data_IF_753070419966
#
_entry.id   IF_753070419966
#
_cell.length_a   1.000
_cell.length_b   1.000
_cell.length_c   1.000
_cell.angle_alpha   90.00
_cell.angle_beta   90.00
_cell.angle_gamma   90.00
#
_symmetry.space_group_name_H-M   'P 1'
#
loop_
_entity.id
_entity.type
_entity.pdbx_description
1 polymer ?
#
# COMPACT_ATOMS: atom_id res chain seq x y z
N UNK A 1 -15.65 16.70 32.20
CA UNK A 1 -14.33 17.63 31.20
C UNK A 1 -13.38 17.91 32.26
N UNK A 2 -12.39 17.14 32.11
CA UNK A 2 -11.00 17.39 33.37
C UNK A 2 -10.93 18.62 33.74
N UNK A 3 -11.07 19.71 34.78
CA UNK A 3 -10.79 21.00 35.18
C UNK A 3 -9.30 21.16 34.77
N UNK A 4 -9.11 22.48 33.41
CA UNK A 4 -7.75 22.55 33.67
C UNK A 4 -7.07 23.32 34.67
N UNK A 5 -5.83 22.80 34.69
CA UNK A 5 -5.60 23.03 36.31
C UNK A 5 -4.23 23.55 35.56
N UNK A 6 -3.83 25.03 36.44
CA UNK A 6 -2.63 26.22 36.20
C UNK A 6 -1.84 25.93 37.79
N UNK A 7 -0.31 25.38 37.55
CA UNK A 7 0.13 25.61 38.65
C UNK A 7 0.89 27.47 38.60
N UNK A 8 0.38 27.94 40.14
CA UNK A 8 1.13 29.08 40.25
C UNK A 8 1.86 28.98 41.37
N UNK A 9 3.68 29.16 41.00
CA UNK A 9 4.52 29.09 41.57
C UNK A 9 5.25 30.50 42.05
N UNK A 10 4.65 31.11 43.19
CA UNK A 10 5.07 32.16 43.64
C UNK A 10 5.42 32.95 45.12
N UNK A 11 6.34 33.23 45.72
CA UNK A 11 7.06 33.08 47.33
C UNK A 11 6.09 34.18 47.78
N UNK A 12 5.88 35.18 47.02
CA UNK A 12 4.62 36.06 48.62
C UNK A 12 3.31 35.83 47.69
N UNK A 13 3.12 35.85 49.58
CA UNK A 13 1.72 35.30 49.66
C UNK A 13 0.86 35.94 49.21
N UNK A 14 0.79 37.15 49.24
CA UNK A 14 0.08 38.63 48.50
C UNK A 14 -0.24 38.38 47.18
N UNK A 15 0.75 38.40 46.15
CA UNK A 15 0.87 38.36 45.12
C UNK A 15 0.58 37.09 44.83
N UNK A 16 0.73 35.78 44.90
CA UNK A 16 0.01 34.38 45.08
C UNK A 16 -1.53 34.51 45.02
N UNK A 17 -2.15 35.28 46.23
CA UNK A 17 -3.54 35.10 46.57
C UNK A 17 -4.14 36.05 45.43
N UNK A 18 -3.48 36.92 45.34
CA UNK A 18 -4.67 37.92 43.98
C UNK A 18 -4.66 37.10 42.38
N UNK A 19 -3.32 36.32 42.07
CA UNK A 19 -3.31 35.25 41.09
C UNK A 19 -3.66 33.98 41.16
N UNK A 20 -3.96 33.80 42.43
CA UNK A 20 -4.99 32.61 42.28
C UNK A 20 -6.37 33.13 42.33
N UNK A 21 -6.94 34.32 43.00
CA UNK A 21 -8.22 34.05 43.07
C UNK A 21 -8.68 34.58 41.22
N UNK A 22 -7.76 35.28 40.65
CA UNK A 22 -7.77 35.37 39.26
C UNK A 22 -8.09 34.25 38.03
N UNK A 23 -7.24 33.46 38.36
CA UNK A 23 -7.13 31.74 37.80
C UNK A 23 -8.51 31.09 38.16
N UNK A 24 -9.10 31.06 39.06
CA UNK A 24 -10.50 30.49 39.86
C UNK A 24 -10.78 31.73 38.95
N UNK A 25 -11.21 32.59 39.00
CA UNK A 25 -12.02 33.59 38.14
C UNK A 25 -12.48 33.32 36.70
N UNK A 26 -11.05 32.77 36.31
CA UNK A 26 -11.54 32.22 34.97
C UNK A 26 -11.47 31.46 34.32
N UNK A 27 -12.25 30.44 35.63
CA UNK A 27 -12.85 29.16 35.57
C UNK A 27 -11.69 27.66 35.57
N UNK A 28 -10.47 28.06 35.80
CA UNK A 28 -9.53 27.63 35.79
C UNK A 28 -9.04 26.66 37.48
N UNK A 29 -8.96 25.05 37.58
CA UNK A 29 -8.24 24.99 38.75
C UNK A 29 -6.83 25.62 38.76
N UNK A 30 -6.41 26.36 40.46
CA UNK A 30 -5.17 26.72 40.47
C UNK A 30 -4.68 25.82 41.69
N UNK A 31 -3.34 25.20 41.43
CA UNK A 31 -2.87 24.88 42.45
C UNK A 31 -1.17 25.95 42.54
N UNK A 32 -1.27 26.02 44.08
CA UNK A 32 -0.47 27.21 44.58
C UNK A 32 0.97 26.41 45.09
N UNK A 33 2.21 27.02 44.87
CA UNK A 33 3.72 26.21 45.90
C UNK A 33 4.53 27.35 45.76
N UNK A 34 4.90 27.47 46.84
CA UNK A 34 5.80 28.73 46.68
C UNK A 34 7.27 29.12 46.81
N UNK A 35 7.69 27.79 46.07
CA UNK A 35 9.19 27.58 45.95
C UNK A 35 9.22 26.55 44.69
N UNK A 36 10.79 26.45 43.78
CA UNK A 36 10.78 26.09 42.79
C UNK A 36 10.32 24.50 43.36
N UNK A 37 11.05 24.02 44.32
CA UNK A 37 11.29 22.66 44.88
C UNK A 37 9.91 22.22 45.24
N UNK A 38 8.78 22.91 45.46
CA UNK A 38 7.25 22.48 45.65
C UNK A 38 6.53 22.12 44.82
N UNK A 39 7.03 23.15 43.42
CA UNK A 39 6.45 22.59 41.96
C UNK A 39 7.09 21.59 41.33
N UNK A 40 8.48 21.63 41.74
CA UNK A 40 9.02 20.30 41.19
C UNK A 40 8.33 18.51 41.76
N UNK A 41 8.19 19.02 43.18
CA UNK A 41 7.38 18.09 43.68
C UNK A 41 6.03 17.88 43.39
N UNK A 42 5.39 18.83 43.31
CA UNK A 42 4.10 18.55 42.98
C UNK A 42 4.05 17.70 41.35
N UNK A 43 4.76 18.47 40.21
CA UNK A 43 5.02 18.07 39.00
C UNK A 43 5.51 16.52 39.02
N UNK A 44 6.42 16.10 40.03
CA UNK A 44 6.87 13.81 40.08
C UNK A 44 5.38 13.38 40.03
N UNK A 45 4.25 13.85 40.36
CA UNK A 45 3.22 13.09 40.91
C UNK A 45 1.59 13.78 39.89
N UNK A 46 1.94 14.61 39.02
CA UNK A 46 0.79 15.27 38.06
C UNK A 46 1.48 16.42 37.33
N UNK A 47 1.19 16.37 35.73
CA UNK A 47 1.39 16.92 35.34
C UNK A 47 0.40 17.96 35.30
N UNK A 48 0.46 19.52 35.43
CA UNK A 48 -0.54 21.03 35.34
C UNK A 48 -0.55 21.00 33.78
N UNK A 49 -1.60 21.66 32.93
CA UNK A 49 -1.61 22.03 31.69
C UNK A 49 -1.09 23.28 31.78
N UNK A 50 -0.64 24.14 32.43
CA UNK A 50 -0.01 25.36 32.47
C UNK A 50 0.83 25.46 33.91
N UNK A 51 1.78 26.17 33.43
CA UNK A 51 2.68 27.00 34.72
C UNK A 51 3.04 28.46 34.94
N UNK A 52 2.31 29.20 35.56
CA UNK A 52 3.08 30.50 36.36
C UNK A 52 4.18 30.61 36.98
N UNK A 53 5.14 30.69 36.44
CA UNK A 53 6.96 30.42 37.46
C UNK A 53 7.11 32.14 37.66
N UNK A 54 7.14 32.62 38.86
CA UNK A 54 8.08 33.04 39.88
C UNK A 54 9.74 33.08 39.17
N UNK A 55 10.71 34.18 39.09
CA UNK A 55 11.95 33.59 38.99
C UNK A 55 12.98 34.21 39.95
N UNK A 56 12.55 34.94 40.90
CA UNK A 56 13.52 35.13 41.90
C UNK A 56 12.48 34.63 43.41
N UNK A 57 12.94 33.08 44.00
CA UNK A 57 12.12 32.97 44.88
C UNK A 57 13.30 32.31 46.00
N UNK A 58 12.88 31.77 46.97
CA UNK A 58 13.73 30.78 47.70
C UNK A 58 14.20 29.54 47.76
N UNK A 59 14.51 28.86 48.09
CA UNK A 59 15.55 27.28 48.02
C UNK A 59 15.80 27.11 46.56
N UNK A 60 14.94 27.13 45.51
CA UNK A 60 15.14 27.00 44.42
C UNK A 60 14.32 28.06 43.42
N UNK A 61 15.03 28.45 42.68
CA UNK A 61 14.28 29.46 41.57
C UNK A 61 14.10 29.31 40.36
N UNK A 62 13.35 30.17 39.93
CA UNK A 62 12.28 29.65 38.41
C UNK A 62 12.87 28.95 37.57
N UNK A 63 14.50 29.31 37.10
CA UNK A 63 15.30 29.15 36.01
C UNK A 63 15.44 27.49 36.40
N UNK A 64 16.26 27.00 37.53
CA UNK A 64 16.28 26.09 37.91
C UNK A 64 15.27 25.11 38.06
N UNK A 65 14.15 25.19 38.51
CA UNK A 65 12.72 24.61 38.48
C UNK A 65 12.46 24.30 37.04
N UNK A 66 12.53 25.29 36.34
CA UNK A 66 12.44 24.76 35.21
C UNK A 66 12.69 24.30 34.38
N UNK A 67 14.39 24.14 34.79
CA UNK A 67 15.07 23.28 33.96
C UNK A 67 14.88 21.62 34.47
N UNK A 68 14.67 21.74 35.96
CA UNK A 68 13.89 20.11 36.04
C UNK A 68 12.92 19.72 35.70
N UNK A 69 11.94 20.80 35.60
CA UNK A 69 10.76 20.70 34.90
C UNK A 69 11.02 19.76 33.22
N UNK A 70 11.48 20.38 32.89
CA UNK A 70 11.58 20.38 31.34
C UNK A 70 12.78 18.62 31.03
N UNK A 71 13.71 18.07 32.11
CA UNK A 71 13.79 16.96 32.01
C UNK A 71 12.62 15.87 32.64
N UNK A 72 11.86 16.37 33.60
CA UNK A 72 11.22 15.73 34.44
C UNK A 72 9.48 15.12 33.00
N UNK A 73 9.07 16.00 32.21
CA UNK A 73 8.13 16.00 31.09
C UNK A 73 8.69 15.53 30.22
N UNK A 74 9.93 15.72 29.78
CA UNK A 74 10.36 15.01 28.33
C UNK A 74 9.47 15.65 27.07
N UNK A 75 8.91 14.27 26.24
CA UNK A 75 8.53 14.71 25.55
C UNK A 75 6.98 15.89 25.58
N UNK A 76 7.03 15.40 26.71
CA UNK A 76 5.16 15.83 26.81
C UNK A 76 5.95 17.64 27.29
N UNK A 77 5.05 18.38 26.51
CA UNK A 77 5.20 19.93 26.32
C UNK A 77 4.38 20.52 27.24
N UNK A 78 4.33 20.84 28.79
CA UNK A 78 3.67 22.11 29.41
C UNK A 78 4.66 23.69 29.46
N UNK A 79 3.13 24.22 28.85
CA UNK A 79 3.64 25.73 29.09
C UNK A 79 4.13 26.36 30.36
N UNK A 80 4.93 26.81 30.16
CA UNK A 80 5.69 27.87 31.49
C UNK A 80 5.73 29.41 31.12
N UNK A 81 5.18 30.10 31.64
CA UNK A 81 5.17 31.79 31.53
C UNK A 81 6.08 31.93 33.00
N UNK A 82 7.28 32.77 32.17
CA UNK A 82 8.04 33.06 33.92
C UNK A 82 6.70 34.84 34.02
N UNK A 83 6.83 34.93 35.42
CA UNK A 83 6.21 36.03 36.01
C UNK A 83 7.53 36.55 36.99
N UNK A 84 7.91 37.97 36.31
CA UNK A 84 9.35 38.50 36.66
C UNK A 84 9.56 40.28 36.77
N UNK A 85 10.13 40.22 37.74
CA UNK A 85 10.00 42.12 37.95
C UNK A 85 11.72 42.78 37.22
N UNK A 86 11.12 43.43 35.80
CA UNK A 86 11.42 43.83 34.96
C UNK A 86 12.75 44.85 35.60
N UNK A 87 14.19 43.94 35.23
CA UNK A 87 15.27 44.83 35.48
C UNK A 87 16.61 44.67 34.34
N UNK A 88 17.04 43.16 34.12
CA UNK A 88 17.69 42.83 32.88
C UNK A 88 16.66 41.94 31.53
N UNK A 89 16.81 42.91 30.79
CA UNK A 89 17.14 42.09 29.38
C UNK A 89 17.75 40.63 29.43
N UNK A 90 18.88 40.13 29.57
CA UNK A 90 19.38 39.54 30.04
C UNK A 90 18.96 38.00 31.06
N UNK A 91 18.11 38.59 31.47
CA UNK A 91 17.34 37.51 32.50
C UNK A 91 16.33 36.78 31.34
N UNK A 92 15.30 37.40 30.90
CA UNK A 92 14.48 37.08 29.74
C UNK A 92 15.57 36.24 28.52
N UNK A 93 16.78 36.55 28.60
CA UNK A 93 16.82 35.57 27.39
C UNK A 93 17.50 33.99 27.84
N UNK A 94 18.23 34.79 29.37
CA UNK A 94 18.36 33.34 30.13
C UNK A 94 17.11 32.18 30.65
N UNK A 95 16.20 32.89 30.33
CA UNK A 95 14.65 32.30 31.41
C UNK A 95 14.44 31.73 29.95
N UNK A 96 13.90 32.08 28.83
CA UNK A 96 14.34 31.42 27.26
C UNK A 96 15.28 30.18 27.17
N UNK A 97 16.14 30.54 27.16
CA UNK A 97 17.59 29.28 27.67
C UNK A 97 17.10 28.24 27.91
N UNK A 98 16.50 28.71 29.12
CA UNK A 98 16.43 27.29 30.63
C UNK A 98 15.06 26.73 30.03
N UNK A 99 13.85 26.61 29.18
CA UNK A 99 12.92 26.29 28.51
C UNK A 99 11.74 26.98 28.93
N UNK A 100 11.93 28.29 29.43
CA UNK A 100 10.90 29.13 29.33
C UNK A 100 10.10 29.34 28.18
N UNK A 101 8.52 29.63 27.60
CA UNK A 101 7.90 29.90 26.72
C UNK A 101 7.59 31.21 26.31
N UNK A 102 7.61 32.04 27.46
CA UNK A 102 7.18 33.39 27.42
C UNK A 102 7.43 33.85 28.58
N UNK A 103 7.05 34.90 28.68
CA UNK A 103 7.22 35.82 30.62
C UNK A 103 6.54 37.22 30.42
N UNK A 104 5.69 37.77 31.74
CA UNK A 104 5.37 38.89 32.06
C UNK A 104 5.99 39.31 33.08
N UNK A 105 5.64 40.71 32.66
CA UNK A 105 6.83 41.94 33.92
C UNK A 105 5.75 42.16 34.99
N UNK A 106 6.30 42.37 36.16
CA UNK A 106 5.44 42.76 37.37
C UNK A 106 5.66 43.69 37.42
N UNK A 107 4.60 44.95 37.78
CA UNK A 107 3.24 44.02 38.14
C UNK A 107 2.22 43.23 37.15
N UNK A 108 1.97 42.46 37.37
CA UNK A 108 0.91 41.57 36.49
C UNK A 108 0.39 42.15 36.00
N UNK A 109 0.06 42.37 34.68
CA UNK A 109 -1.23 42.71 34.35
C UNK A 109 -2.35 41.70 33.69
N UNK A 110 -3.26 41.72 34.41
CA UNK A 110 -4.34 40.37 34.41
C UNK A 110 -5.15 40.22 33.15
N UNK A 111 -5.08 41.28 32.10
CA UNK A 111 -5.66 41.27 30.91
C UNK A 111 -4.41 40.74 29.65
N UNK A 112 -3.22 40.87 30.01
CA UNK A 112 -2.21 40.29 29.26
C UNK A 112 -2.06 38.39 29.32
N UNK A 113 -2.23 38.68 31.29
CA UNK A 113 -2.23 37.23 31.63
C UNK A 113 -3.11 36.04 31.14
N UNK A 114 -4.35 36.62 31.18
CA UNK A 114 -5.24 35.88 30.21
C UNK A 114 -5.01 35.57 29.24
N UNK A 115 -4.75 37.27 27.97
CA UNK A 115 -4.35 36.40 26.76
C UNK A 115 -3.44 35.23 26.57
N UNK A 116 -2.15 35.28 27.58
CA UNK A 116 -1.10 34.35 27.69
C UNK A 116 -1.28 33.05 27.71
N UNK A 117 -2.50 32.95 28.97
CA UNK A 117 -3.22 31.27 29.54
C UNK A 117 -3.61 31.12 28.36
N UNK A 118 -4.74 31.76 28.35
CA UNK A 118 -5.72 30.94 26.70
C UNK A 118 -4.65 30.90 25.49
N UNK A 119 -3.67 31.54 25.16
CA UNK A 119 -3.39 31.28 23.60
C UNK A 119 -2.26 29.91 24.06
N UNK A 120 -1.45 29.46 25.53
CA UNK A 120 -0.50 28.69 25.80
C UNK A 120 -1.62 27.26 25.82
N UNK A 121 -2.57 27.58 26.59
CA UNK A 121 -3.37 26.41 26.51
C UNK A 121 -4.07 25.45 25.37
N UNK A 122 -4.31 26.77 24.50
CA UNK A 122 -4.95 26.14 23.48
C UNK A 122 -3.81 25.51 22.00
N UNK A 123 -2.50 26.09 22.35
CA UNK A 123 -1.60 25.41 21.81
C UNK A 123 -0.58 24.05 21.98
N UNK A 124 -1.16 23.87 23.31
CA UNK A 124 -0.63 22.62 24.17
C UNK A 124 -1.96 21.87 23.97
N UNK A 125 -3.60 22.22 23.73
CA UNK A 125 -4.54 21.09 23.50
C UNK A 125 -4.08 20.95 22.07
N UNK A 126 -3.37 21.59 21.23
CA UNK A 126 -3.64 21.58 19.59
C UNK A 126 -2.46 20.16 19.41
N UNK A 127 -1.64 20.53 20.04
CA UNK A 127 0.08 19.83 20.21
C UNK A 127 -0.74 18.27 20.90
N UNK A 128 -1.52 18.08 21.98
CA UNK A 128 -2.00 16.59 22.51
C UNK A 128 -2.84 16.35 21.47
N UNK A 129 -3.72 17.12 20.39
CA UNK A 129 -4.34 16.50 19.61
C UNK A 129 -3.55 16.09 18.52
N UNK A 130 -2.34 16.71 18.07
CA UNK A 130 -2.29 16.17 16.66
C UNK A 130 -1.19 14.61 17.56
N UNK A 131 -0.57 14.36 18.22
CA UNK A 131 0.32 13.33 18.87
C UNK A 131 -0.77 12.46 18.82
N UNK A 132 -2.20 12.28 19.62
CA UNK A 132 -3.29 11.96 19.45
C UNK A 132 -3.51 11.24 18.10
N UNK A 133 -3.61 12.22 17.36
CA UNK A 133 -3.88 11.97 15.91
C UNK A 133 -2.80 10.92 15.48
N UNK A 134 -1.98 11.39 15.65
CA UNK A 134 -0.58 10.56 14.64
C UNK A 134 -0.86 9.04 15.47
N UNK A 135 -0.94 8.95 16.87
CA UNK A 135 -0.64 7.32 17.57
C UNK A 135 -2.34 6.70 16.76
N UNK A 136 -3.32 7.44 16.36
CA UNK A 136 -4.56 7.09 16.09
C UNK A 136 -4.54 6.32 14.58
N UNK A 137 -3.45 7.69 13.73
CA UNK A 137 -3.53 7.68 12.32
C UNK A 137 -2.66 5.66 12.25
N UNK A 138 -1.39 5.82 13.11
CA UNK A 138 -0.16 4.29 12.97
C UNK A 138 -1.19 3.55 12.95
N UNK A 139 -1.70 3.41 13.93
CA UNK A 139 -3.48 2.16 14.36
C UNK A 139 -3.78 1.79 13.24
N UNK A 140 -4.39 2.98 12.61
CA UNK A 140 -5.05 2.48 11.59
C UNK A 140 -4.20 1.85 10.08
N UNK A 141 -3.00 2.06 10.15
CA UNK A 141 -2.14 1.36 9.15
C UNK A 141 -1.66 0.18 9.38
N UNK A 142 -1.69 0.16 10.81
CA UNK A 142 -0.99 -1.36 10.86
C UNK A 142 -2.48 -2.50 10.71
N UNK A 143 -3.74 -1.44 10.96
CA UNK A 143 -4.90 -2.44 10.93
C UNK A 143 -5.30 -2.40 9.12
N UNK A 144 -4.66 -1.56 8.48
CA UNK A 144 -5.26 -1.64 7.05
C UNK A 144 -4.15 -2.79 6.30
N UNK A 145 -2.85 -2.52 6.90
CA UNK A 145 -1.62 -3.10 6.26
C UNK A 145 -1.59 -4.57 6.65
N UNK A 146 -2.31 -5.00 7.85
CA UNK A 146 -2.61 -6.42 8.05
C UNK A 146 -4.10 -7.03 7.59
N UNK A 147 -5.12 -6.38 7.56
CA UNK A 147 -6.21 -6.72 6.61
C UNK A 147 -5.37 -6.60 5.09
N UNK A 148 -4.91 -6.34 4.87
CA UNK A 148 -4.90 -6.15 3.01
C UNK A 148 -3.66 -7.38 2.90
N UNK A 149 -2.63 -7.63 3.70
CA UNK A 149 -1.55 -9.06 4.00
C UNK A 149 -2.60 -9.99 3.76
N UNK A 150 -3.34 -9.68 5.20
CA UNK A 150 -4.24 -11.60 5.11
C UNK A 150 -5.12 -12.01 3.60
N UNK A 151 -5.67 -10.71 2.89
CA UNK A 151 -6.62 -10.85 1.51
C UNK A 151 -5.09 -11.44 0.52
N UNK A 152 -4.20 -11.12 0.24
CA UNK A 152 -3.21 -11.46 -0.30
C UNK A 152 -2.85 -12.70 0.23
N UNK A 153 -2.63 -13.24 1.25
CA UNK A 153 -2.61 -14.59 1.41
C UNK A 153 -3.46 -15.39 0.82
N UNK A 154 -4.67 -15.21 1.15
CA UNK A 154 -6.14 -16.27 0.64
C UNK A 154 -6.02 -16.34 -0.78
N UNK A 155 -5.88 -15.26 -1.26
CA UNK A 155 -5.70 -15.50 -2.59
C UNK A 155 -4.39 -16.16 -3.64
N UNK A 156 -2.97 -15.79 -2.92
CA UNK A 156 -2.37 -16.64 -3.08
C UNK A 156 -2.34 -18.36 -2.99
N UNK A 157 -3.42 -18.19 -1.80
CA UNK A 157 -3.69 -19.73 -0.65
C UNK A 157 -4.24 -20.57 -2.26
N UNK A 158 -5.57 -19.56 -2.84
CA UNK A 158 -6.41 -20.49 -3.72
C UNK A 158 -5.84 -20.49 -5.27
N UNK A 159 -4.94 -20.05 -6.11
CA UNK A 159 -4.35 -20.40 -6.79
C UNK A 159 -3.13 -21.25 -6.38
N UNK A 160 -2.26 -21.27 -5.61
CA UNK A 160 -1.34 -21.91 -5.54
C UNK A 160 -1.88 -23.39 -5.00
N UNK A 161 -2.81 -23.50 -4.51
CA UNK A 161 -3.85 -25.27 -4.47
C UNK A 161 -3.96 -25.98 -5.58
N UNK A 162 -4.20 -25.23 -6.63
CA UNK A 162 -5.14 -25.71 -7.48
C UNK A 162 -4.05 -25.72 -8.87
N UNK A 163 -3.40 -25.01 -8.88
CA UNK A 163 -2.77 -25.13 -10.19
C UNK A 163 -1.69 -26.02 -10.50
N UNK A 164 -1.51 -26.92 -11.95
CA UNK A 164 -0.15 -27.45 -12.22
C UNK A 164 0.76 -26.69 -12.62
N UNK A 165 1.97 -27.40 -12.26
CA UNK A 165 3.66 -27.09 -13.30
C UNK A 165 4.00 -28.09 -14.00
N UNK A 166 3.62 -28.19 -15.33
CA UNK A 166 4.28 -29.67 -16.08
C UNK A 166 5.83 -28.55 -16.85
N UNK A 167 6.29 -29.66 -16.90
CA UNK A 167 8.22 -29.15 -16.94
C UNK A 167 8.27 -27.99 -18.41
N UNK A 168 7.32 -28.50 -18.87
CA UNK A 168 7.44 -27.85 -20.74
C UNK A 168 6.32 -26.83 -20.30
N UNK A 169 6.08 -26.11 -18.82
CA UNK A 169 5.74 -24.65 -18.93
C UNK A 169 6.61 -23.76 -17.80
N UNK A 170 7.06 -22.59 -18.88
CA UNK A 170 7.63 -22.01 -18.02
C UNK A 170 6.66 -20.41 -17.25
N UNK A 171 6.75 -19.99 -16.27
CA UNK A 171 6.12 -18.77 -16.15
C UNK A 171 6.92 -18.00 -15.17
N UNK A 172 6.28 -16.90 -15.02
CA UNK A 172 6.98 -15.35 -14.27
C UNK A 172 5.22 -14.72 -13.94
N UNK A 173 5.21 -14.24 -12.94
CA UNK A 173 4.74 -13.63 -12.46
C UNK A 173 4.97 -12.45 -11.43
N UNK A 174 5.17 -10.93 -11.59
CA UNK A 174 5.41 -10.33 -10.79
C UNK A 174 5.08 -9.27 -10.90
N UNK A 175 4.01 -8.67 -9.69
CA UNK A 175 3.66 -7.82 -9.17
C UNK A 175 4.39 -5.93 -9.77
N UNK A 176 3.70 -5.07 -9.94
CA UNK A 176 3.92 -3.85 -10.05
C UNK A 176 3.81 -2.95 -8.60
N UNK A 177 2.87 -3.40 -8.16
CA UNK A 177 2.77 -2.76 -6.16
C UNK A 177 1.78 -3.81 -5.62
N UNK A 178 2.28 -3.53 -4.86
CA UNK A 178 1.96 -5.45 -3.50
C UNK A 178 1.02 -6.09 -3.90
N UNK A 179 0.56 -6.29 -5.12
CA UNK A 179 -0.21 -7.54 -5.35
C UNK A 179 -0.16 -7.29 -7.19
N UNK A 180 -0.38 -9.07 -7.37
CA UNK A 180 -0.17 -8.70 -9.18
C UNK A 180 -1.58 -8.42 -9.72
N UNK A 181 -2.38 -8.05 -10.05
CA UNK A 181 -3.99 -8.10 -11.15
C UNK A 181 -3.67 -8.90 -11.72
N UNK A 182 -2.56 -9.53 -12.63
CA UNK A 182 -2.68 -10.61 -13.53
C UNK A 182 -2.41 -11.93 -12.89
N UNK A 183 -3.27 -12.93 -13.72
CA UNK A 183 -3.45 -14.44 -12.83
C UNK A 183 -2.67 -15.34 -14.16
N UNK A 184 -2.34 -16.37 -13.76
CA UNK A 184 -1.67 -17.42 -14.59
C UNK A 184 -2.48 -18.96 -13.86
N UNK A 185 -3.82 -19.47 -14.36
CA UNK A 185 -4.05 -20.83 -13.67
C UNK A 185 -3.60 -22.14 -15.08
N UNK A 186 -3.14 -23.05 -14.51
CA UNK A 186 -2.42 -24.57 -15.14
C UNK A 186 -3.24 -25.73 -14.35
N UNK A 187 -4.36 -26.07 -15.28
CA UNK A 187 -5.35 -27.39 -14.86
C UNK A 187 -5.06 -28.53 -15.94
N UNK A 188 -5.28 -29.27 -15.14
CA UNK A 188 -5.44 -31.07 -16.43
C UNK A 188 -6.75 -31.19 -16.10
N UNK A 189 -7.58 -31.18 -17.39
CA UNK A 189 -8.53 -31.93 -17.40
C UNK A 189 -8.28 -33.33 -17.24
N UNK A 190 -9.93 -33.89 -16.54
CA UNK A 190 -10.00 -35.58 -16.75
C UNK A 190 -9.69 -36.14 -18.29
N UNK A 191 -9.67 -34.91 -18.91
CA UNK A 191 -9.54 -35.45 -20.81
C UNK A 191 -7.96 -36.03 -21.04
N UNK A 192 -7.37 -35.41 -20.39
CA UNK A 192 -5.48 -35.34 -20.95
C UNK A 192 -5.56 -33.75 -21.77
N UNK A 193 -4.49 -33.33 -21.53
CA UNK A 193 -3.75 -31.70 -22.13
C UNK A 193 -3.99 -31.02 -21.16
N UNK A 194 -3.80 -29.57 -21.16
CA UNK A 194 -4.06 -28.58 -20.75
C UNK A 194 -5.20 -27.70 -20.67
N UNK A 195 -5.60 -26.89 -19.55
CA UNK A 195 -6.66 -26.06 -19.65
C UNK A 195 -5.74 -25.16 -18.89
N UNK A 196 -5.50 -23.85 -19.65
CA UNK A 196 -4.03 -22.41 -19.42
C UNK A 196 -4.94 -21.05 -19.18
N UNK A 197 -4.73 -20.47 -18.31
CA UNK A 197 -5.79 -18.79 -18.11
C UNK A 197 -4.77 -18.00 -18.10
N UNK A 198 -3.68 -17.22 -18.85
CA UNK A 198 -3.70 -15.59 -18.66
C UNK A 198 -4.65 -14.80 -18.62
N UNK A 199 -4.64 -14.03 -17.63
CA UNK A 199 -5.87 -13.23 -16.73
C UNK A 199 -5.32 -11.58 -16.49
N UNK A 200 -5.39 -10.90 -17.17
CA UNK A 200 -5.13 -9.02 -16.88
C UNK A 200 -6.48 -8.91 -16.38
N UNK A 201 -7.00 -8.34 -14.57
CA UNK A 201 -7.62 -7.83 -14.11
C UNK A 201 -7.68 -6.53 -14.05
N UNK A 202 -8.11 -5.66 -15.06
CA UNK A 202 -8.64 -4.15 -15.28
C UNK A 202 -8.13 -3.25 -13.28
N UNK A 203 -7.00 -3.26 -13.07
CA UNK A 203 -7.19 -1.95 -11.93
C UNK A 203 -5.37 -2.58 -11.42
N UNK A 204 -5.40 -2.13 -10.30
CA UNK A 204 -4.01 -2.96 -9.70
C UNK A 204 -4.04 -3.09 -7.99
N UNK A 205 -3.46 -4.12 -7.59
CA UNK A 205 -3.34 -4.24 -6.19
C UNK A 205 -4.20 -5.69 -5.69
N UNK A 206 -5.47 -5.29 -4.27
CA UNK A 206 -6.00 -6.33 -3.67
C UNK A 206 -7.13 -6.29 -4.95
N UNK A 207 -7.39 -4.86 -5.03
CA UNK A 207 -9.30 -4.60 -6.08
C UNK A 207 -8.95 -5.20 -7.64
N UNK A 208 -7.97 -5.71 -8.46
CA UNK A 208 -7.98 -6.30 -9.35
C UNK A 208 -8.11 -8.04 -8.70
N UNK A 209 -7.25 -8.47 -7.39
CA UNK A 209 -7.59 -9.62 -7.20
C UNK A 209 -8.38 -9.92 -6.60
N UNK A 210 -9.20 -9.44 -6.11
CA UNK A 210 -10.78 -9.81 -6.15
C UNK A 210 -11.54 -10.08 -7.18
N UNK A 211 -11.19 -9.52 -8.12
CA UNK A 211 -12.25 -9.26 -9.69
C UNK A 211 -11.77 -10.77 -10.46
N UNK A 212 -10.51 -11.16 -9.93
CA UNK A 212 -10.05 -12.56 -10.39
C UNK A 212 -10.99 -13.78 -9.52
N UNK A 213 -11.31 -13.62 -8.28
CA UNK A 213 -11.60 -14.71 -7.86
C UNK A 213 -12.93 -15.28 -8.51
N UNK A 214 -13.98 -15.10 -8.92
CA UNK A 214 -15.07 -15.91 -9.70
C UNK A 214 -14.51 -16.22 -10.53
N UNK A 215 -13.67 -15.89 -11.52
CA UNK A 215 -12.71 -16.33 -12.73
C UNK A 215 -12.39 -17.76 -12.55
N UNK A 216 -11.25 -17.38 -10.87
CA UNK A 216 -10.42 -18.48 -10.72
C UNK A 216 -11.36 -20.24 -10.01
N UNK A 217 -12.29 -19.60 -9.61
CA UNK A 217 -13.22 -20.58 -8.95
C UNK A 217 -13.97 -21.45 -10.09
N UNK A 218 -14.32 -20.27 -11.10
CA UNK A 218 -15.75 -21.19 -12.48
C UNK A 218 -14.67 -21.92 -13.24
N UNK A 219 -13.42 -21.48 -13.26
CA UNK A 219 -12.43 -22.25 -14.24
C UNK A 219 -11.81 -23.54 -13.82
N UNK A 220 -11.60 -23.20 -12.16
CA UNK A 220 -10.70 -25.03 -11.62
C UNK A 220 -12.37 -25.96 -11.72
N UNK A 221 -13.57 -25.54 -11.29
CA UNK A 221 -14.49 -26.07 -11.01
C UNK A 221 -15.10 -27.27 -12.43
N UNK A 222 -14.79 -26.38 -13.08
CA UNK A 222 -15.68 -26.51 -14.75
C UNK A 222 -14.41 -27.44 -15.33
N UNK A 223 -13.04 -27.29 -15.60
CA UNK A 223 -12.23 -27.92 -15.57
C UNK A 223 -12.32 -29.39 -15.28
N UNK A 224 -12.21 -29.65 -13.51
CA UNK A 224 -12.33 -30.46 -12.89
C UNK A 224 -13.04 -31.21 -13.18
N UNK A 225 -14.67 -30.63 -13.34
CA UNK A 225 -15.88 -31.41 -14.67
C UNK A 225 -15.59 -31.79 -15.63
N UNK A 226 -14.60 -31.68 -16.53
CA UNK A 226 -14.50 -32.23 -18.15
C UNK A 226 -15.20 -31.49 -18.74
N UNK A 227 -15.56 -30.04 -18.29
CA UNK A 227 -15.62 -28.82 -19.17
C UNK A 227 -14.55 -28.99 -20.70
N UNK A 228 -15.19 -28.84 -22.06
CA UNK A 228 -14.11 -27.87 -22.70
C UNK A 228 -13.68 -26.37 -22.61
N UNK A 229 -13.21 -25.89 -22.84
CA UNK A 229 -12.59 -24.55 -22.83
C UNK A 229 -13.35 -23.57 -22.96
N UNK A 230 -13.79 -23.97 -24.31
CA UNK A 230 -15.13 -23.14 -24.51
C UNK A 230 -15.84 -23.06 -24.10
N UNK A 231 -17.01 -23.99 -23.29
CA UNK A 231 -17.81 -24.01 -21.91
C UNK A 231 -17.30 -23.18 -20.96
N UNK A 232 -15.94 -23.58 -20.55
CA UNK A 232 -15.56 -22.74 -19.71
C UNK A 232 -15.18 -21.23 -19.34
N UNK A 233 -14.67 -20.79 -21.13
CA UNK A 233 -14.76 -19.40 -21.59
C UNK A 233 -16.31 -19.01 -21.28
N UNK A 234 -17.10 -19.29 -21.53
CA UNK A 234 -18.61 -19.20 -20.93
C UNK A 234 -19.03 -19.03 -19.91
N UNK A 235 -18.71 -19.70 -19.14
CA UNK A 235 -18.78 -19.96 -17.21
C UNK A 235 -17.87 -18.80 -16.77
N UNK A 236 -17.04 -18.26 -17.43
CA UNK A 236 -15.80 -17.41 -16.58
C UNK A 236 -16.81 -16.42 -16.96
N UNK A 237 -17.17 -16.02 -18.41
CA UNK A 237 -17.58 -14.52 -18.66
C UNK A 237 -18.96 -14.34 -18.42
N UNK A 238 -19.84 -15.38 -17.80
CA UNK A 238 -21.25 -14.99 -17.03
C UNK A 238 -20.97 -14.80 -15.60
N UNK A 239 -20.07 -15.63 -14.96
CA UNK A 239 -20.05 -15.46 -13.66
C UNK A 239 -19.61 -14.04 -13.41
N UNK A 240 -17.78 -13.41 -14.37
CA UNK A 240 -17.79 -12.10 -14.00
C UNK A 240 -18.56 -10.73 -14.37
N UNK A 241 -19.05 -11.06 -15.50
CA UNK A 241 -20.60 -9.81 -15.98
C UNK A 241 -21.40 -9.90 -15.00
N UNK A 242 -22.02 -10.79 -14.21
CA UNK A 242 -23.01 -10.78 -13.38
C UNK A 242 -22.36 -10.01 -12.00
N UNK A 243 -21.27 -10.35 -11.00
CA UNK A 243 -20.56 -10.29 -9.93
C UNK A 243 -19.79 -8.80 -10.32
N UNK A 244 -18.62 -8.50 -11.46
CA UNK A 244 -17.83 -7.58 -11.58
C UNK A 244 -18.80 -6.38 -11.57
N UNK A 245 -18.22 -5.18 -10.90
CA UNK A 245 -18.92 -4.14 -11.24
C UNK A 245 -19.18 -2.96 -12.42
N UNK A 246 -19.88 -2.22 -12.76
CA UNK A 246 -19.09 -1.47 -13.82
C UNK A 246 -18.02 -0.91 -14.31
N UNK A 247 -17.11 -1.31 -15.55
CA UNK A 247 -15.92 -0.30 -15.86
C UNK A 247 -14.76 -1.72 -15.03
N UNK A 248 -15.32 -2.93 -14.54
CA UNK A 248 -14.16 -3.68 -14.73
C UNK A 248 -14.61 -4.82 -15.49
N UNK A 249 -13.59 -5.32 -15.74
CA UNK A 249 -13.37 -6.68 -17.04
C UNK A 249 -11.98 -7.51 -16.68
N UNK A 250 -11.48 -8.32 -17.52
CA UNK A 250 -10.50 -9.10 -17.12
C UNK A 250 -10.04 -9.69 -18.41
N UNK A 251 -9.06 -8.75 -18.90
CA UNK A 251 -8.53 -9.57 -20.49
C UNK A 251 -7.86 -10.91 -20.10
N UNK A 252 -8.44 -11.51 -21.28
CA UNK A 252 -7.76 -12.85 -21.19
C UNK A 252 -7.37 -13.44 -22.44
N UNK A 253 -6.49 -14.26 -22.15
CA UNK A 253 -6.16 -15.84 -22.97
C UNK A 253 -6.38 -16.92 -21.88
N UNK A 254 -7.21 -17.63 -22.95
CA UNK A 254 -7.73 -19.12 -22.73
C UNK A 254 -6.71 -20.16 -23.57
N UNK A 255 -6.21 -21.17 -23.11
CA UNK A 255 -5.74 -21.58 -23.91
C UNK A 255 -5.90 -22.89 -23.34
N UNK A 256 -6.33 -24.25 -24.33
CA UNK A 256 -6.33 -25.43 -24.32
C UNK A 256 -5.36 -26.62 -25.39
N UNK A 257 -4.67 -27.18 -24.65
CA UNK A 257 -3.94 -28.14 -25.30
C UNK A 257 -4.15 -29.55 -25.78
N UNK A 258 -4.10 -30.22 -26.89
CA UNK A 258 -4.99 -31.62 -26.58
C UNK A 258 -3.91 -32.79 -26.02
N UNK A 259 -4.78 -33.72 -25.51
CA UNK A 259 -3.45 -34.95 -25.19
C UNK A 259 -2.51 -35.30 -26.17
N UNK A 260 -3.04 -35.30 -27.06
CA UNK A 260 -1.95 -35.87 -28.28
C UNK A 260 -1.01 -34.58 -28.35
N UNK A 261 -0.82 -33.75 -27.97
CA UNK A 261 0.05 -32.68 -27.94
C UNK A 261 0.35 -31.90 -29.38
N UNK A 262 -0.86 -32.51 -30.47
CA UNK A 262 -0.80 -32.24 -31.84
C UNK A 262 -1.94 -31.12 -32.37
N UNK A 263 -2.69 -30.51 -31.40
CA UNK A 263 -3.04 -28.85 -31.23
C UNK A 263 -3.32 -27.95 -30.13
N UNK A 264 -3.30 -27.01 -30.35
CA UNK A 264 -3.56 -26.06 -29.59
C UNK A 264 -4.66 -24.89 -29.79
N UNK A 265 -5.59 -24.76 -29.13
CA UNK A 265 -6.61 -24.29 -29.13
C UNK A 265 -6.26 -22.84 -28.38
N UNK A 266 -6.47 -21.31 -28.85
CA UNK A 266 -7.04 -20.14 -28.04
C UNK A 266 -8.15 -19.17 -28.15
N UNK A 267 -8.58 -18.75 -27.27
CA UNK A 267 -9.41 -18.06 -27.08
C UNK A 267 -8.34 -16.58 -26.53
N UNK A 268 -8.53 -15.00 -26.96
CA UNK A 268 -7.36 -13.98 -26.90
C UNK A 268 -8.78 -13.10 -26.86
N UNK A 269 -9.05 -12.35 -25.87
CA UNK A 269 -10.03 -11.60 -25.31
C UNK A 269 -9.31 -10.39 -24.55
N UNK A 270 -8.90 -9.77 -25.12
CA UNK A 270 -8.19 -8.28 -24.67
C UNK A 270 -6.20 -8.56 -24.59
N UNK A 271 -5.71 -9.63 -24.73
CA UNK A 271 -4.35 -9.86 -24.14
C UNK A 271 -3.37 -9.23 -25.57
N UNK A 272 -2.25 -8.46 -25.22
CA UNK A 272 -1.52 -8.01 -26.58
C UNK A 272 -0.58 -8.73 -27.50
N UNK A 273 0.33 -10.09 -25.86
CA UNK A 273 0.49 -11.03 -27.24
C UNK A 273 0.45 -12.85 -26.63
N UNK A 274 0.19 -13.07 -27.79
CA UNK A 274 -0.42 -14.18 -28.30
C UNK A 274 0.73 -14.92 -28.95
N UNK A 275 2.13 -15.58 -29.08
CA UNK A 275 2.86 -15.71 -30.11
C UNK A 275 3.15 -17.22 -30.12
N UNK A 276 3.43 -17.91 -31.39
CA UNK A 276 3.79 -19.14 -31.82
C UNK A 276 5.09 -19.10 -32.29
N UNK A 277 6.07 -19.79 -32.09
CA UNK A 277 8.04 -19.88 -32.64
C UNK A 277 7.12 -21.20 -33.38
N UNK A 278 8.43 -21.27 -34.57
CA UNK A 278 9.07 -22.21 -34.66
C UNK A 278 10.28 -22.77 -34.13
N UNK A 279 10.57 -23.94 -35.03
CA UNK A 279 12.14 -24.56 -34.37
C UNK A 279 13.14 -23.73 -34.66
N UNK A 280 13.20 -22.62 -35.38
CA UNK A 280 13.98 -21.70 -35.30
C UNK A 280 14.07 -20.64 -34.39
N UNK A 281 13.36 -20.37 -33.82
CA UNK A 281 12.43 -19.27 -32.90
C UNK A 281 11.65 -18.11 -33.74
N UNK A 282 11.39 -18.54 -34.81
CA UNK A 282 10.81 -17.52 -35.74
C UNK A 282 9.17 -17.65 -35.84
N UNK A 283 8.63 -16.72 -35.61
CA UNK A 283 7.18 -16.54 -35.41
C UNK A 283 6.40 -16.88 -36.55
N UNK A 284 5.36 -17.91 -36.20
CA UNK A 284 4.46 -18.87 -37.35
C UNK A 284 2.99 -18.79 -37.27
N UNK A 285 2.61 -18.08 -35.78
CA UNK A 285 1.43 -17.72 -35.97
C UNK A 285 1.39 -17.01 -35.05
N UNK A 286 0.00 -15.95 -35.09
CA UNK A 286 0.19 -14.83 -34.30
C UNK A 286 -1.61 -15.03 -33.74
N UNK A 287 -1.98 -14.90 -32.27
CA UNK A 287 -3.69 -14.85 -31.78
C UNK A 287 -3.24 -13.70 -31.53
N UNK A 288 -4.45 -12.68 -32.54
CA UNK A 288 -4.25 -11.31 -31.62
C UNK A 288 -5.99 -11.64 -31.20
N UNK A 289 -6.14 -10.45 -30.21
CA UNK A 289 -7.56 -10.06 -29.57
C UNK A 289 -8.46 -10.28 -30.62
N UNK A 290 -9.77 -11.22 -30.94
CA UNK A 290 -10.59 -10.92 -31.48
C UNK A 290 -11.90 -11.03 -30.80
N UNK A 291 -11.52 -11.03 -29.18
CA UNK A 291 -12.93 -10.88 -28.66
C UNK A 291 -12.66 -9.76 -27.55
N UNK A 292 -13.93 -9.23 -27.35
CA UNK A 292 -13.62 -8.58 -25.68
C UNK A 292 -13.18 -9.33 -25.04
N UNK A 293 -12.76 -8.61 -24.03
CA UNK A 293 -12.64 -8.90 -22.33
C UNK A 293 -13.57 -9.69 -21.95
N UNK A 294 -12.81 -10.64 -20.85
CA UNK A 294 -14.56 -11.14 -20.23
C UNK A 294 -14.72 -10.40 -19.35
N UNK A 295 -16.39 -10.82 -19.27
CA UNK A 295 -17.23 -9.89 -18.00
C UNK A 295 -17.81 -8.71 -18.86
N UNK A 296 -17.20 -8.40 -20.06
CA UNK A 296 -17.78 -7.13 -20.35
C UNK A 296 -19.67 -7.35 -21.23
N UNK A 297 -19.29 -8.70 -21.98
CA UNK A 297 -20.93 -8.90 -22.85
C UNK A 297 -21.76 -9.99 -22.00
N UNK A 298 -22.63 -9.85 -22.17
CA UNK A 298 -23.86 -11.12 -21.73
C UNK A 298 -23.41 -12.13 -22.69
N UNK A 299 -24.03 -13.25 -21.74
CA UNK A 299 -23.83 -14.67 -21.88
C UNK A 299 -24.75 -15.09 -23.43
N UNK A 300 -25.70 -14.44 -23.91
CA UNK A 300 -26.39 -14.09 -25.45
C UNK A 300 -25.44 -13.84 -26.64
N UNK A 301 -24.54 -12.41 -25.59
CA UNK A 301 -23.35 -11.98 -26.83
C UNK A 301 -22.32 -12.57 -27.21
N UNK A 302 -21.38 -13.10 -26.16
CA UNK A 302 -20.41 -13.49 -25.99
C UNK A 302 -20.13 -14.83 -27.01
N UNK A 303 -19.02 -14.57 -27.71
CA UNK A 303 -18.59 -15.83 -28.62
C UNK A 303 -17.40 -16.26 -28.28
N UNK A 304 -17.18 -17.52 -28.22
CA UNK A 304 -16.34 -18.30 -27.49
C UNK A 304 -16.23 -19.03 -28.68
N UNK A 305 -16.26 -18.78 -29.88
CA UNK A 305 -14.52 -19.41 -30.66
C UNK A 305 -13.41 -19.17 -30.43
N UNK A 306 -12.54 -20.11 -30.61
CA UNK A 306 -11.30 -20.37 -30.43
C UNK A 306 -10.57 -20.51 -31.99
N UNK A 307 -9.57 -20.35 -31.81
CA UNK A 307 -8.18 -20.17 -32.72
C UNK A 307 -7.78 -21.80 -32.85
N UNK A 308 -8.21 -22.54 -33.65
CA UNK A 308 -7.24 -23.79 -33.41
C UNK A 308 -5.83 -23.39 -34.33
N UNK A 309 -4.71 -23.74 -33.99
CA UNK A 309 -3.32 -24.09 -34.60
C UNK A 309 -3.05 -25.28 -34.26
N UNK A 310 -2.07 -25.90 -35.45
CA UNK A 310 -1.30 -26.91 -35.64
C UNK A 310 0.00 -26.61 -34.81
N UNK A 311 -0.02 -28.22 -33.91
CA UNK A 311 1.34 -27.44 -32.99
C UNK A 311 2.24 -28.67 -33.06
N UNK A 312 3.49 -28.67 -33.29
CA UNK A 312 4.46 -29.79 -33.71
C UNK A 312 5.84 -29.63 -32.45
N UNK A 313 6.43 -30.81 -32.80
CA UNK A 313 7.49 -30.94 -32.28
C UNK A 313 8.69 -29.54 -32.19
N UNK A 314 9.33 -28.97 -30.85
CA UNK A 314 10.17 -27.50 -31.23
C UNK A 314 9.07 -26.46 -31.38
N UNK A 315 7.85 -26.39 -31.48
CA UNK A 315 7.38 -25.07 -31.13
C UNK A 315 7.38 -24.68 -29.90
N UNK A 316 7.35 -23.31 -30.24
CA UNK A 316 6.87 -22.86 -28.44
C UNK A 316 5.60 -21.93 -28.52
N UNK A 317 4.64 -21.69 -27.72
CA UNK A 317 3.63 -20.39 -27.52
C UNK A 317 4.51 -19.60 -26.54
N UNK A 318 4.19 -18.16 -26.97
CA UNK A 318 4.96 -17.12 -25.88
C UNK A 318 3.23 -16.33 -25.67
N UNK A 319 2.94 -16.46 -24.08
CA UNK A 319 1.95 -15.34 -23.88
C UNK A 319 2.47 -14.44 -23.04
N UNK A 320 2.08 -13.06 -23.05
CA UNK A 320 2.38 -12.01 -21.84
C UNK A 320 1.07 -11.07 -21.87
N UNK A 321 1.11 -10.18 -20.50
CA UNK A 321 0.30 -9.21 -20.57
C UNK A 321 0.67 -8.16 -21.05
N UNK A 322 0.31 -6.96 -21.12
CA UNK A 322 0.44 -5.58 -21.32
C UNK A 322 1.69 -4.44 -20.75
N UNK A 323 2.14 -5.43 -19.39
CA UNK A 323 3.15 -5.45 -18.20
C UNK A 323 4.47 -5.20 -19.74
N UNK A 324 4.65 -6.39 -19.93
CA UNK A 324 5.76 -6.48 -21.07
C UNK A 324 5.81 -5.61 -22.39
N UNK A 325 4.68 -5.53 -23.41
CA UNK A 325 4.69 -5.34 -24.11
C UNK A 325 4.37 -3.56 -24.12
N UNK A 326 3.76 -2.80 -23.44
CA UNK A 326 4.10 -1.65 -22.80
C UNK A 326 4.30 -1.00 -21.76
N UNK A 327 5.90 -2.07 -21.57
CA UNK A 327 7.00 -1.49 -21.15
C UNK A 327 7.62 -0.52 -21.86
N UNK A 328 7.65 1.27 -20.95
CA UNK A 328 8.25 2.37 -21.73
C UNK A 328 9.39 2.67 -21.64
N UNK A 329 10.43 3.33 -22.41
CA UNK A 329 11.70 3.41 -22.18
C UNK A 329 11.69 4.80 -21.80
N UNK A 330 12.46 5.55 -21.14
CA UNK A 330 13.06 7.24 -20.88
C UNK A 330 12.48 8.10 -22.22
N UNK A 331 11.90 7.90 -23.05
CA UNK A 331 11.32 8.50 -24.44
C UNK A 331 9.84 8.06 -24.42
N UNK A 332 9.35 7.39 -23.39
CA UNK A 332 8.17 6.99 -23.50
C UNK A 332 7.78 5.99 -25.27
N UNK A 333 8.61 5.36 -25.71
CA UNK A 333 8.23 4.56 -26.54
C UNK A 333 8.05 3.19 -25.57
N UNK A 334 6.98 2.28 -26.49
CA UNK A 334 6.96 1.08 -25.69
C UNK A 334 7.72 -0.23 -26.03
N UNK A 335 7.90 -0.99 -25.80
CA UNK A 335 8.99 -2.18 -26.11
C UNK A 335 8.15 -3.22 -26.94
N UNK A 336 6.84 -3.24 -27.15
CA UNK A 336 6.25 -3.40 -28.27
C UNK A 336 6.03 -5.27 -29.04
N UNK A 337 5.00 -5.37 -29.58
CA UNK A 337 5.56 -7.06 -30.14
C UNK A 337 6.78 -7.57 -31.07
N UNK A 338 7.77 -6.30 -31.05
CA UNK A 338 8.97 -6.47 -32.11
C UNK A 338 9.76 -6.56 -30.73
N UNK A 339 9.67 -6.01 -29.65
CA UNK A 339 10.90 -6.38 -28.62
C UNK A 339 10.85 -7.44 -27.99
N UNK A 340 9.47 -8.10 -27.79
CA UNK A 340 9.53 -9.43 -27.20
C UNK A 340 9.96 -10.28 -28.60
N UNK A 341 9.42 -10.18 -29.68
CA UNK A 341 10.08 -11.48 -30.74
C UNK A 341 11.50 -11.68 -31.14
N UNK A 342 12.19 -10.20 -30.69
CA UNK A 342 13.46 -9.66 -30.65
C UNK A 342 13.97 -10.80 -29.59
N UNK A 343 13.50 -10.60 -28.59
CA UNK A 343 14.17 -11.38 -27.33
C UNK A 343 13.85 -12.74 -26.88
N UNK A 344 12.61 -13.06 -27.84
CA UNK A 344 12.79 -14.77 -27.70
C UNK A 344 13.58 -15.07 -28.97
N UNK A 345 13.84 -14.62 -29.94
CA UNK A 345 15.21 -14.97 -30.92
C UNK A 345 16.17 -14.98 -30.24
N UNK A 346 16.73 -14.34 -29.08
CA UNK A 346 18.03 -13.91 -28.34
C UNK A 346 17.87 -15.25 -27.19
N UNK A 347 16.81 -15.66 -27.02
CA UNK A 347 17.32 -16.69 -25.84
C UNK A 347 16.84 -18.11 -26.23
N UNK A 348 16.62 -18.10 -27.59
CA UNK A 348 16.12 -19.36 -28.39
C UNK A 348 17.17 -20.32 -28.15
N UNK A 349 17.02 -21.72 -27.83
CA UNK A 349 15.58 -22.47 -27.20
C UNK A 349 15.34 -22.16 -26.01
N UNK A 350 16.47 -22.17 -25.22
CA UNK A 350 16.45 -22.46 -24.05
C UNK A 350 15.81 -21.65 -22.54
N UNK A 351 16.29 -20.41 -23.34
CA UNK A 351 15.99 -19.10 -22.54
C UNK A 351 15.12 -18.21 -22.43
N UNK A 352 14.20 -18.53 -23.07
CA UNK A 352 13.13 -17.25 -23.50
C UNK A 352 12.43 -16.69 -22.47
N UNK A 353 12.31 -17.12 -21.76
CA UNK A 353 12.12 -16.45 -20.62
C UNK A 353 12.36 -15.42 -19.95
N UNK A 354 13.99 -15.68 -19.75
CA UNK A 354 14.82 -15.28 -18.60
C UNK A 354 15.43 -14.04 -20.03
N UNK A 355 15.24 -14.34 -21.43
CA UNK A 355 15.49 -13.35 -22.31
C UNK A 355 14.58 -12.31 -22.48
N UNK A 356 13.17 -12.36 -22.67
CA UNK A 356 12.46 -11.54 -22.57
C UNK A 356 12.58 -10.33 -21.23
N UNK A 357 11.88 -11.17 -20.57
CA UNK A 357 12.36 -10.63 -19.03
C UNK A 357 13.45 -9.44 -19.08
N UNK A 358 14.70 -9.93 -19.25
CA UNK A 358 15.93 -9.33 -19.25
C UNK A 358 15.55 -8.22 -20.59
N UNK A 359 15.45 -8.17 -21.34
CA UNK A 359 15.25 -7.65 -22.63
C UNK A 359 14.13 -6.17 -22.24
N UNK A 360 12.92 -6.39 -21.40
CA UNK A 360 12.06 -5.45 -21.39
C UNK A 360 12.66 -4.53 -19.91
N UNK A 361 13.40 -5.39 -18.82
CA UNK A 361 13.77 -4.40 -18.06
C UNK A 361 14.99 -3.79 -18.35
N UNK A 362 16.27 -3.68 -19.50
CA UNK A 362 16.74 -3.41 -20.17
C UNK A 362 15.99 -2.34 -20.76
N UNK A 363 15.02 -2.00 -21.39
CA UNK A 363 14.37 -1.29 -21.89
C UNK A 363 13.81 0.39 -21.38
N UNK A 364 13.53 -0.48 -20.01
CA UNK A 364 12.89 0.30 -19.12
C UNK A 364 14.23 1.35 -18.31
N UNK A 365 15.57 0.95 -18.61
CA UNK A 365 16.60 1.89 -17.97
C UNK A 365 16.39 1.70 -16.43
N UNK A 366 15.85 0.83 -15.73
CA UNK A 366 16.02 0.73 -14.72
C UNK A 366 14.84 1.53 -13.66
N UNK A 367 13.55 2.26 -14.40
CA UNK A 367 12.53 2.46 -14.06
C UNK A 367 11.60 1.40 -13.57
N UNK A 368 10.50 1.92 -12.62
CA UNK A 368 9.47 1.15 -12.23
C UNK A 368 8.53 0.58 -13.27
N UNK A 369 8.30 -0.67 -13.43
CA UNK A 369 6.97 -1.37 -14.29
C UNK A 369 6.19 -0.70 -13.83
N UNK A 370 5.35 0.18 -15.00
CA UNK A 370 4.00 1.10 -15.10
C UNK A 370 3.09 -0.05 -14.84
N UNK A 371 2.80 -1.38 -15.03
CA UNK A 371 1.92 -2.56 -14.84
C UNK A 371 2.72 -3.64 -14.37
N UNK A 372 1.68 -4.39 -13.55
CA UNK A 372 2.06 -6.39 -13.18
C UNK A 372 2.89 -6.87 -14.80
N UNK A 373 3.88 -7.42 -14.37
CA UNK A 373 4.64 -8.03 -15.79
C UNK A 373 4.00 -9.77 -15.42
N UNK A 374 3.42 -10.32 -16.43
CA UNK A 374 2.94 -11.91 -16.67
C UNK A 374 3.79 -12.32 -17.84
N UNK A 375 4.40 -13.37 -17.97
CA UNK A 375 4.68 -14.12 -18.65
C UNK A 375 4.62 -15.70 -18.79
N UNK A 376 4.13 -16.51 -19.97
CA UNK A 376 4.17 -17.83 -20.38
C UNK A 376 4.64 -17.88 -21.79
N UNK A 377 5.89 -19.48 -21.30
CA UNK A 377 6.62 -20.23 -22.52
C UNK A 377 5.90 -21.41 -22.13
N UNK A 378 5.50 -21.73 -23.14
CA UNK A 378 4.67 -23.07 -23.59
C UNK A 378 5.42 -23.94 -24.26
N UNK A 379 6.21 -24.62 -23.98
CA UNK A 379 6.90 -25.69 -25.22
C UNK A 379 6.11 -26.82 -25.68
N UNK A 380 5.84 -27.06 -27.01
CA UNK A 380 5.35 -28.63 -26.84
C UNK A 380 6.29 -29.74 -25.85
N UNK A 381 4.98 -30.58 -25.85
CA UNK A 381 6.02 -31.55 -24.60
C UNK A 381 6.04 -32.61 -24.92
N UNK A 382 6.42 -32.19 -26.20
CA UNK A 382 7.00 -33.88 -27.01
C UNK A 382 6.33 -35.32 -27.36
N UNK A 383 7.19 -36.27 -27.77
CA UNK A 383 6.09 -37.20 -27.71
C UNK A 383 6.14 -38.61 -27.22
N UNK A 384 7.24 -38.17 -25.64
CA UNK A 384 7.61 -38.70 -24.85
C UNK A 384 6.36 -38.47 -23.41
N UNK A 385 5.62 -37.94 -23.42
CA UNK A 385 4.46 -37.71 -22.12
C UNK A 385 2.85 -38.00 -22.82
N UNK A 386 2.67 -38.46 -23.66
CA UNK A 386 1.30 -39.32 -23.79
C UNK A 386 2.45 -40.59 -22.41
N UNK A 387 1.25 -41.00 -21.56
CA UNK A 387 1.42 -41.52 -20.62
C UNK A 387 -0.08 -42.42 -20.07
#
# INVERSE_FOLDING_TARGET
MSSTTILLVEDSATNRYFIEQFILELGYRCVSAKNGLEAVEYCRNQAPDLILMDVIMPEMDGLQATTELRKLFGEHWVPIIFLTSLNELESVVVGLKAGGDDYLAKPVSFDLLSAKIHVFLRIAEMQNQINQDAIRLEKYYEENEFEQQLALELIERLIRQRTSRPDYIWQYLSPAAGFNGDLIIICQPPGGGEHIMLADCTGHGLTAAISALPAIDCFHEMTESGCGMDAIARGVNQKLHKLLPGGRFVAAALITTDPSGSEVRVWNGGVPCVLLFNDKGEVEARCKSAHPPLGVLPADAFDDDMQTISWQAGQTLVVSSDGITEAKDGRGAMFGLAGVEAAVKAGWPDRIGDSVLAAAKAHMLGGVASDDVSLLVIRHPGPDYSA
#
